data_IF_404896890732
#
_entry.id   IF_404896890732
#
_cell.length_a   1.000
_cell.length_b   1.000
_cell.length_c   1.000
_cell.angle_alpha   90.00
_cell.angle_beta   90.00
_cell.angle_gamma   90.00
#
_symmetry.space_group_name_H-M   'P 1'
#
loop_
_entity.id
_entity.type
_entity.pdbx_description
1 polymer ?
#
# COMPACT_ATOMS: atom_id res chain seq x y z
N UNK A 1 12.22 31.31 -4.19
CA UNK A 1 11.58 30.40 -4.76
C UNK A 1 11.32 29.63 -5.82
N UNK A 2 11.55 28.58 -6.40
CA UNK A 2 11.95 28.34 -7.58
C UNK A 2 10.25 28.07 -8.20
N UNK A 3 10.31 28.95 -9.23
CA UNK A 3 8.86 29.23 -10.24
C UNK A 3 9.00 27.80 -10.76
N UNK A 4 7.27 27.36 -10.99
CA UNK A 4 6.89 26.21 -11.17
C UNK A 4 6.41 26.11 -12.29
N UNK A 5 7.81 25.88 -13.65
CA UNK A 5 7.81 26.04 -14.74
C UNK A 5 6.00 24.61 -15.46
N UNK A 6 5.15 25.58 -15.34
CA UNK A 6 4.08 24.62 -16.16
C UNK A 6 4.41 24.07 -17.73
N UNK A 7 4.69 22.82 -17.54
CA UNK A 7 5.29 21.74 -18.22
C UNK A 7 3.48 21.30 -19.26
N UNK A 8 4.08 22.14 -20.28
CA UNK A 8 2.79 21.82 -21.18
C UNK A 8 3.17 20.94 -22.44
N UNK A 9 3.55 19.62 -21.87
CA UNK A 9 3.41 18.63 -22.46
C UNK A 9 2.46 17.22 -22.04
N UNK A 10 1.42 17.08 -22.19
CA UNK A 10 0.60 16.27 -21.58
C UNK A 10 1.49 14.63 -21.52
N UNK A 11 1.96 14.20 -22.43
CA UNK A 11 2.85 12.90 -22.72
C UNK A 11 3.69 13.09 -21.40
N UNK A 12 4.97 13.85 -21.24
CA UNK A 12 5.62 13.68 -20.14
C UNK A 12 5.06 13.93 -18.54
N UNK A 13 3.71 14.42 -18.80
CA UNK A 13 2.66 14.46 -17.25
C UNK A 13 2.09 12.81 -16.91
N UNK A 14 2.08 12.35 -18.19
CA UNK A 14 1.00 10.93 -17.85
C UNK A 14 2.29 9.87 -17.73
N UNK A 15 3.39 10.03 -18.56
CA UNK A 15 4.45 9.69 -18.13
C UNK A 15 5.10 9.47 -16.59
N UNK A 16 5.24 10.63 -16.08
CA UNK A 16 5.05 10.88 -14.51
C UNK A 16 5.02 10.23 -13.87
N UNK A 17 2.92 10.67 -14.45
CA UNK A 17 2.07 10.13 -13.26
C UNK A 17 1.73 8.42 -13.43
N UNK A 18 2.54 7.96 -14.39
CA UNK A 18 2.73 6.26 -14.60
C UNK A 18 4.13 5.98 -13.68
N UNK A 19 4.62 6.70 -13.40
CA UNK A 19 5.89 6.28 -13.45
C UNK A 19 5.58 6.25 -11.30
N UNK A 20 5.09 7.63 -11.02
CA UNK A 20 4.66 7.50 -9.94
C UNK A 20 3.84 6.25 -9.39
N UNK A 21 2.28 5.87 -10.28
CA UNK A 21 1.40 5.08 -9.60
C UNK A 21 2.62 3.88 -9.65
N UNK A 22 3.21 3.58 -10.46
CA UNK A 22 4.02 2.35 -10.27
C UNK A 22 4.97 1.76 -8.85
N UNK A 23 5.42 3.07 -9.04
CA UNK A 23 5.92 3.10 -7.45
C UNK A 23 5.29 3.60 -6.32
N UNK A 24 4.37 3.67 -6.33
CA UNK A 24 3.22 3.48 -5.18
C UNK A 24 2.99 2.42 -5.42
N UNK A 25 2.72 1.60 -6.11
CA UNK A 25 2.28 0.32 -5.94
C UNK A 25 3.50 -0.79 -5.33
N UNK A 26 4.84 -0.37 -6.02
CA UNK A 26 5.99 -1.33 -5.42
C UNK A 26 6.04 -0.82 -3.86
N UNK A 27 5.99 0.03 -3.91
CA UNK A 27 5.99 0.72 -2.25
C UNK A 27 5.09 0.94 -1.14
N UNK A 28 4.05 0.39 -1.41
CA UNK A 28 2.62 0.40 -1.12
C UNK A 28 2.07 -0.61 -0.78
N UNK A 29 2.30 -1.61 -0.20
CA UNK A 29 1.74 -2.79 0.19
C UNK A 29 0.19 -2.66 0.39
N UNK A 30 -0.30 -1.70 0.56
CA UNK A 30 -2.22 -1.47 0.98
C UNK A 30 -2.45 -0.66 0.34
N UNK A 31 -2.19 -0.27 -0.72
CA UNK A 31 -2.79 0.54 -1.97
C UNK A 31 -3.94 0.31 -1.96
N UNK A 32 -4.38 -1.37 -2.08
CA UNK A 32 -6.07 -2.01 -2.64
C UNK A 32 -6.89 -1.65 -1.41
N UNK A 33 -6.31 -1.91 -0.39
CA UNK A 33 -7.55 -1.76 0.73
C UNK A 33 -7.32 -0.13 0.68
N UNK A 34 -6.16 0.85 1.12
CA UNK A 34 -6.51 2.21 0.49
C UNK A 34 -7.56 2.98 -0.09
N UNK A 35 -7.56 2.15 -1.90
CA UNK A 35 -8.73 2.42 -2.83
C UNK A 35 -10.03 2.17 -2.13
N UNK A 36 -10.07 0.78 -1.82
CA UNK A 36 -11.52 0.34 -1.05
C UNK A 36 -12.19 1.22 -0.37
N UNK A 37 -11.22 1.89 0.86
CA UNK A 37 -11.64 3.01 1.64
C UNK A 37 -12.13 4.57 1.43
N UNK A 38 -11.07 4.80 -0.19
CA UNK A 38 -11.88 5.99 -0.26
C UNK A 38 -12.81 5.77 -1.53
N UNK A 39 -12.70 4.58 -1.97
CA UNK A 39 -14.26 4.06 -2.69
C UNK A 39 -15.40 4.49 -2.15
N UNK A 40 -15.21 3.65 -0.97
CA UNK A 40 -16.70 3.84 0.21
C UNK A 40 -16.78 4.76 0.46
N UNK A 41 -15.96 5.89 0.69
CA UNK A 41 -16.15 7.20 1.21
C UNK A 41 -16.98 8.32 -0.03
N UNK A 42 -16.48 7.52 -1.23
CA UNK A 42 -16.92 8.50 -2.47
C UNK A 42 -18.60 8.10 -2.46
N UNK A 43 -19.06 6.69 -2.37
CA UNK A 43 -20.27 6.63 -2.83
C UNK A 43 -20.96 6.63 -1.57
N UNK A 44 -20.78 7.20 -0.11
CA UNK A 44 -21.67 7.32 1.56
C UNK A 44 -21.14 8.90 1.38
N UNK A 45 -20.69 9.73 0.47
CA UNK A 45 -21.19 11.38 0.51
C UNK A 45 -19.79 11.72 2.04
N UNK A 46 -18.95 10.68 2.04
CA UNK A 46 -18.04 11.20 3.14
C UNK A 46 -18.13 10.45 4.58
N UNK A 47 -19.64 10.26 4.76
CA UNK A 47 -20.10 9.21 6.04
C UNK A 47 -18.65 8.27 6.32
N UNK A 48 -17.80 8.46 7.73
CA UNK A 48 -16.93 7.67 7.80
C UNK A 48 -17.02 6.61 8.49
N UNK A 49 -18.39 6.44 9.12
CA UNK A 49 -18.81 5.76 10.37
C UNK A 49 -19.39 4.16 9.36
N UNK A 50 -19.75 4.31 8.30
CA UNK A 50 -20.47 4.01 7.08
C UNK A 50 -19.14 2.72 6.44
N UNK A 51 -18.10 3.20 6.72
CA UNK A 51 -17.07 2.72 5.98
C UNK A 51 -15.94 2.07 6.91
N UNK A 52 -16.14 2.23 8.18
CA UNK A 52 -15.40 1.76 9.34
C UNK A 52 -14.86 0.39 8.89
N UNK A 53 -14.98 -0.96 8.65
CA UNK A 53 -14.58 -1.99 8.21
C UNK A 53 -13.86 -1.67 7.10
N UNK A 54 -13.89 -0.86 6.03
CA UNK A 54 -12.68 -0.53 5.21
C UNK A 54 -11.40 -0.29 5.35
N UNK A 55 -11.68 1.11 6.55
CA UNK A 55 -10.28 1.37 7.55
C UNK A 55 -9.55 0.36 8.55
N UNK A 56 -10.51 -0.45 8.89
CA UNK A 56 -9.93 -1.55 9.42
C UNK A 56 -9.12 -2.03 9.20
N UNK A 57 -9.82 -2.80 7.53
CA UNK A 57 -8.98 -3.88 7.12
C UNK A 57 -7.61 -2.86 6.21
N UNK A 58 -7.51 -1.53 6.06
CA UNK A 58 -6.69 -1.34 5.87
C UNK A 58 -5.18 -0.80 6.83
N UNK A 59 -5.73 -0.53 8.21
CA UNK A 59 -5.42 -0.79 9.51
C UNK A 59 -4.36 -1.92 9.42
N UNK A 60 -5.23 -2.85 9.09
CA UNK A 60 -4.45 -4.40 9.56
C UNK A 60 -3.92 -4.92 8.71
N UNK A 61 -3.73 -4.37 7.31
CA UNK A 61 -3.00 -4.36 6.39
C UNK A 61 -1.56 -3.73 6.36
N UNK A 62 -1.72 -2.54 7.30
CA UNK A 62 -0.34 -1.94 7.29
C UNK A 62 0.19 -2.37 8.90
N UNK A 63 -0.50 -2.76 9.68
CA UNK A 63 -0.17 -3.86 11.18
C UNK A 63 0.79 -4.74 10.82
N UNK A 64 0.13 -5.93 9.80
CA UNK A 64 0.67 -6.78 9.03
C UNK A 64 2.17 -6.33 8.40
N UNK A 65 2.03 -5.43 7.98
CA UNK A 65 3.20 -5.60 6.54
C UNK A 65 4.64 -4.22 7.42
N UNK A 66 4.19 -4.03 8.72
CA UNK A 66 5.09 -3.31 9.16
C UNK A 66 6.12 -4.28 10.28
N UNK A 67 4.67 -5.90 10.83
CA UNK A 67 5.45 -6.56 11.26
C UNK A 67 6.19 -7.43 10.17
N UNK A 68 5.70 -7.54 9.02
CA UNK A 68 6.49 -8.32 8.13
C UNK A 68 8.13 -7.24 7.93
N UNK A 69 7.98 -6.29 7.36
CA UNK A 69 9.12 -5.35 7.16
C UNK A 69 10.20 -5.47 8.60
N UNK A 70 9.88 -5.24 9.95
CA UNK A 70 10.39 -5.19 10.92
C UNK A 70 11.54 -6.45 10.80
N UNK A 71 10.54 -7.67 10.26
CA UNK A 71 10.96 -9.05 10.94
C UNK A 71 11.97 -9.54 9.88
N UNK A 72 11.76 -9.34 7.97
CA UNK A 72 12.79 -8.48 7.37
C UNK A 72 13.83 -7.98 7.29
N UNK A 73 13.70 -7.22 8.39
CA UNK A 73 15.23 -6.35 8.47
C UNK A 73 15.84 -6.62 9.76
N UNK A 74 15.15 -7.27 10.48
CA UNK A 74 15.90 -8.07 11.60
C UNK A 74 16.87 -9.05 11.29
N UNK A 75 16.17 -9.58 10.16
CA UNK A 75 16.92 -11.05 9.29
C UNK A 75 17.71 -10.36 8.35
N UNK A 76 18.00 -9.36 7.71
CA UNK A 76 18.87 -8.69 6.91
C UNK A 76 18.34 -8.97 5.29
N UNK A 77 17.29 -9.12 5.05
CA UNK A 77 16.43 -9.70 3.61
C UNK A 77 15.84 -8.03 3.60
N UNK A 78 16.93 -7.83 2.43
CA UNK A 78 16.26 -6.39 1.78
C UNK A 78 15.53 -7.15 0.43
N UNK A 79 14.77 -6.36 0.12
CA UNK A 79 13.79 -4.80 0.32
C UNK A 79 13.06 -5.31 1.50
N UNK A 80 12.78 -4.31 2.11
CA UNK A 80 11.84 -4.56 3.44
C UNK A 80 10.69 -4.97 3.16
N UNK A 81 9.78 -4.31 1.93
CA UNK A 81 9.12 -4.59 1.81
C UNK A 81 8.94 -5.47 0.45
N UNK A 82 7.92 -7.08 0.04
CA UNK A 82 8.61 -7.71 -0.88
C UNK A 82 8.11 -7.25 -2.41
N UNK A 83 8.67 -7.27 -3.38
CA UNK A 83 7.92 -7.21 -4.39
C UNK A 83 7.05 -7.50 -4.78
N UNK A 84 6.21 -6.87 -5.50
CA UNK A 84 4.65 -7.31 -5.67
C UNK A 84 4.12 -8.53 -6.22
N UNK A 85 4.84 -9.64 -6.45
CA UNK A 85 5.04 -11.00 -7.06
C UNK A 85 4.94 -11.65 -5.60
N UNK A 86 5.84 -11.24 -5.26
CA UNK A 86 6.37 -11.93 -4.33
C UNK A 86 5.48 -11.74 -2.89
N UNK A 87 4.46 -11.14 -3.02
CA UNK A 87 3.75 -10.30 -1.62
C UNK A 87 2.66 -11.48 -1.28
N UNK A 88 2.13 -12.37 -1.83
CA UNK A 88 0.94 -13.43 -1.87
C UNK A 88 1.54 -14.42 -1.23
N UNK A 89 3.07 -15.11 -1.50
CA UNK A 89 3.54 -16.08 -1.26
C UNK A 89 4.24 -15.69 0.39
N UNK A 90 4.83 -14.84 0.70
CA UNK A 90 5.16 -14.14 1.96
C UNK A 90 4.17 -13.74 2.90
N UNK A 91 2.88 -13.38 2.09
CA UNK A 91 1.58 -13.07 2.88
C UNK A 91 1.31 -14.21 3.53
N UNK A 92 1.33 -15.44 2.64
CA UNK A 92 1.00 -16.91 3.61
C UNK A 92 1.72 -17.44 4.39
N UNK A 93 2.94 -17.18 4.40
CA UNK A 93 4.27 -17.62 4.81
C UNK A 93 4.11 -17.27 6.57
N UNK A 94 3.66 -15.87 6.23
CA UNK A 94 3.99 -14.62 7.75
C UNK A 94 2.19 -15.52 8.63
N UNK A 95 1.39 -15.62 8.02
CA UNK A 95 0.07 -16.10 8.45
C UNK A 95 -0.07 -17.35 8.85
N UNK A 96 0.88 -18.35 8.53
CA UNK A 96 1.06 -19.25 9.13
C UNK A 96 2.08 -19.54 10.43
N UNK A 97 3.03 -18.42 10.38
CA UNK A 97 3.62 -18.33 11.27
C UNK A 97 2.89 -17.44 12.30
N UNK A 98 1.89 -16.75 12.14
CA UNK A 98 1.13 -16.25 13.36
C UNK A 98 0.18 -17.02 13.82
N UNK A 99 -0.42 -18.32 12.75
CA UNK A 99 -1.58 -18.84 13.17
C UNK A 99 -0.91 -19.95 14.33
N UNK A 100 0.78 -20.56 14.27
CA UNK A 100 1.53 -21.52 14.73
C UNK A 100 1.48 -20.90 16.14
N UNK A 101 1.75 -19.81 16.26
CA UNK A 101 2.18 -18.91 18.07
C UNK A 101 1.07 -18.65 18.43
N UNK A 102 -0.57 -19.01 18.42
CA UNK A 102 -1.47 -18.44 19.22
C UNK A 102 -1.97 -19.64 20.20
#
# INVERSE_FOLDING_TARGET
MPSFKQISNYEEFEMAKKQFKEGSEIRNPCLTESKMSLKCLDENMYVRDKCEEYFENYRNCKHFWNYVSRDRMSKGIWPKVPLPEDREAVKKEYLKKITIKK
#
